data_IF_523282840565
#
_entry.id   IF_523282840565
#
_cell.length_a   1.000
_cell.length_b   1.000
_cell.length_c   1.000
_cell.angle_alpha   90.00
_cell.angle_beta   90.00
_cell.angle_gamma   90.00
#
_symmetry.space_group_name_H-M   'P 1'
#
loop_
_entity.id
_entity.type
_entity.pdbx_description
1 polymer ?
#
# COMPACT_ATOMS: atom_id res chain seq x y z
N UNK A 1 -3.91 -17.00 -21.78
CA UNK A 1 -3.62 -17.40 -20.15
C UNK A 1 -2.75 -16.15 -19.49
N UNK A 2 -3.98 -15.88 -18.90
CA UNK A 2 -3.71 -14.59 -18.49
C UNK A 2 -2.75 -15.26 -16.71
N UNK A 3 -1.59 -14.18 -16.44
CA UNK A 3 -0.54 -14.39 -15.59
C UNK A 3 -1.14 -14.05 -14.33
N UNK A 4 -1.28 -15.18 -13.55
CA UNK A 4 -2.16 -14.90 -12.07
C UNK A 4 -0.88 -14.09 -11.67
N UNK A 5 -1.02 -12.88 -10.51
CA UNK A 5 -0.23 -12.14 -9.91
C UNK A 5 0.03 -12.48 -9.06
N UNK A 6 0.65 -13.66 -8.53
CA UNK A 6 0.90 -14.24 -7.08
C UNK A 6 1.88 -13.41 -6.06
N UNK A 7 1.37 -13.34 -4.92
CA UNK A 7 2.22 -12.58 -4.41
C UNK A 7 2.78 -13.20 -2.96
N UNK A 8 3.83 -12.93 -3.12
CA UNK A 8 4.72 -13.85 -1.28
C UNK A 8 4.31 -12.46 -0.65
N UNK A 9 3.93 -12.79 0.91
CA UNK A 9 3.72 -12.48 2.18
C UNK A 9 4.32 -12.59 3.20
N UNK A 10 4.67 -11.98 3.81
CA UNK A 10 5.67 -11.93 5.12
C UNK A 10 5.68 -11.24 6.05
N UNK A 11 4.87 -11.38 7.61
CA UNK A 11 4.85 -10.19 7.96
C UNK A 11 5.53 -10.69 9.65
N UNK A 12 5.73 -9.87 10.58
CA UNK A 12 6.11 -10.18 11.81
C UNK A 12 5.83 -8.49 12.66
N UNK A 13 6.02 -9.06 13.98
CA UNK A 13 5.73 -8.02 15.19
C UNK A 13 6.72 -7.25 14.99
N UNK A 14 6.29 -5.82 15.29
CA UNK A 14 7.69 -4.64 15.08
C UNK A 14 7.33 -4.71 16.69
N UNK A 15 9.14 -3.97 17.13
CA UNK A 15 9.24 -3.73 18.61
C UNK A 15 8.47 -1.88 18.91
N UNK A 16 7.54 -1.45 19.46
CA UNK A 16 7.06 -0.43 20.05
C UNK A 16 7.56 0.04 21.65
N UNK A 17 7.46 1.57 21.46
CA UNK A 17 7.74 2.20 22.42
C UNK A 17 6.40 2.00 23.58
N UNK A 18 5.76 1.31 23.55
CA UNK A 18 4.35 1.02 24.46
C UNK A 18 3.68 -0.38 24.55
N UNK A 19 2.72 -0.67 24.85
CA UNK A 19 1.57 -1.57 25.45
C UNK A 19 1.26 -2.52 24.03
N UNK A 20 0.95 -1.63 22.98
CA UNK A 20 0.73 -2.10 21.74
C UNK A 20 1.53 -3.01 20.47
N UNK A 21 2.12 -3.77 20.33
CA UNK A 21 3.08 -4.37 18.96
C UNK A 21 2.69 -3.69 17.82
N UNK A 22 3.60 -3.21 16.92
CA UNK A 22 2.86 -2.82 15.39
C UNK A 22 3.05 -3.89 14.51
N UNK A 23 2.62 -4.13 13.54
CA UNK A 23 3.00 -5.03 12.48
C UNK A 23 3.61 -4.75 11.44
N UNK A 24 4.60 -5.42 10.86
CA UNK A 24 5.36 -5.21 9.52
C UNK A 24 5.08 -6.37 8.65
N UNK A 25 4.55 -5.97 7.04
CA UNK A 25 4.49 -6.77 6.43
C UNK A 25 5.11 -6.35 4.97
N UNK A 26 5.87 -7.55 4.25
CA UNK A 26 6.13 -7.43 3.46
C UNK A 26 5.48 -8.08 2.15
N UNK A 27 5.35 -7.52 1.01
CA UNK A 27 4.74 -7.96 -0.21
C UNK A 27 5.84 -8.26 -1.51
N UNK A 28 6.05 -9.71 -1.76
CA UNK A 28 6.86 -9.78 -2.93
C UNK A 28 6.24 -10.14 -4.06
N UNK A 29 6.03 -9.38 -5.16
CA UNK A 29 5.56 -10.12 -6.61
C UNK A 29 6.21 -10.73 -7.37
N UNK A 30 6.46 -11.59 -8.34
CA UNK A 30 6.82 -12.57 -9.24
C UNK A 30 7.93 -11.75 -10.34
N UNK A 31 7.19 -10.20 -10.51
CA UNK A 31 8.29 -9.50 -11.50
C UNK A 31 9.41 -8.74 -10.16
N UNK A 32 9.43 -8.90 -8.80
CA UNK A 32 10.66 -8.50 -7.96
C UNK A 32 10.38 -7.09 -7.46
N UNK A 33 9.20 -6.62 -7.70
CA UNK A 33 8.93 -5.53 -6.87
C UNK A 33 8.35 -5.98 -5.35
N UNK A 34 8.83 -5.11 -4.13
CA UNK A 34 8.27 -5.18 -3.07
C UNK A 34 7.33 -4.04 -2.49
N UNK A 35 6.32 -4.48 -1.90
CA UNK A 35 5.70 -3.57 -1.02
C UNK A 35 5.72 -3.58 0.78
N UNK A 36 6.18 -2.72 1.49
CA UNK A 36 6.42 -2.47 3.01
C UNK A 36 5.43 -1.91 3.22
N UNK A 37 4.22 -2.24 4.23
CA UNK A 37 3.33 -1.81 5.17
C UNK A 37 3.79 -1.92 6.66
N UNK A 38 3.71 -0.98 7.08
CA UNK A 38 4.15 -0.97 8.64
C UNK A 38 2.76 0.09 9.37
N UNK A 39 2.94 -1.01 10.43
CA UNK A 39 1.73 -0.26 11.01
C UNK A 39 2.06 -0.33 12.64
N UNK A 40 2.13 1.32 13.26
CA UNK A 40 2.80 0.95 14.51
C UNK A 40 1.79 1.74 15.58
N UNK A 41 0.79 1.47 16.05
CA UNK A 41 -0.21 1.89 16.69
C UNK A 41 0.25 2.79 18.61
N UNK A 42 1.50 2.15 18.97
CA UNK A 42 2.38 3.46 19.93
C UNK A 42 3.09 4.00 18.90
N UNK A 43 2.90 4.60 17.73
CA UNK A 43 3.98 5.61 17.59
C UNK A 43 3.63 7.04 17.98
N UNK A 44 4.89 7.52 18.95
CA UNK A 44 4.66 8.71 19.16
C UNK A 44 4.32 10.36 18.21
N UNK A 45 4.91 9.60 16.65
CA UNK A 45 5.52 10.33 15.87
C UNK A 45 4.05 11.50 14.96
N UNK A 46 3.96 12.33 15.16
CA UNK A 46 2.86 13.50 14.80
C UNK A 46 2.00 13.01 12.95
N UNK A 47 2.70 12.71 12.04
CA UNK A 47 2.33 11.66 11.16
C UNK A 47 1.91 10.47 11.29
N UNK A 48 0.85 10.49 11.47
CA UNK A 48 0.17 9.29 11.50
C UNK A 48 0.02 8.02 10.49
N UNK A 49 0.46 8.62 8.79
CA UNK A 49 0.38 7.77 7.87
C UNK A 49 1.21 8.50 6.81
N UNK A 50 1.82 7.90 5.78
CA UNK A 50 2.66 8.08 5.03
C UNK A 50 2.58 6.94 3.86
N UNK A 51 3.37 7.33 2.59
CA UNK A 51 3.27 6.15 1.62
C UNK A 51 5.13 6.86 0.73
N UNK A 52 5.20 5.57 0.03
CA UNK A 52 6.63 5.89 -1.01
C UNK A 52 5.98 5.37 -1.92
N UNK A 53 6.53 5.46 -3.20
CA UNK A 53 7.01 4.81 -4.54
C UNK A 53 8.59 5.04 -4.35
N UNK A 54 9.19 3.57 -4.50
CA UNK A 54 10.68 4.36 -5.01
C UNK A 54 10.65 3.41 -6.39
N UNK A 55 11.13 4.07 -7.70
CA UNK A 55 11.58 3.71 -8.80
C UNK A 55 13.23 3.21 -8.74
N UNK A 56 13.46 3.21 -10.34
CA UNK A 56 14.96 3.07 -10.23
C UNK A 56 15.77 4.46 -10.35
N UNK A 57 15.12 5.42 -11.14
CA UNK A 57 15.08 6.62 -11.42
C UNK A 57 14.59 8.02 -10.86
N UNK A 58 13.84 7.44 -9.41
CA UNK A 58 13.27 8.19 -8.37
C UNK A 58 12.33 7.73 -7.49
N UNK A 59 11.38 8.74 -7.01
CA UNK A 59 10.37 8.26 -6.16
C UNK A 59 9.54 9.13 -6.28
N UNK A 60 8.17 8.56 -5.18
CA UNK A 60 7.49 9.86 -4.65
C UNK A 60 7.06 9.22 -3.43
N UNK A 61 6.67 10.60 -2.51
CA UNK A 61 6.51 10.55 -1.04
C UNK A 61 5.85 11.78 -0.81
N UNK A 62 4.68 11.42 -0.70
CA UNK A 62 3.58 12.44 -0.03
C UNK A 62 3.32 13.60 -0.85
N UNK A 63 3.04 13.55 -2.39
CA UNK A 63 3.14 14.50 -2.63
C UNK A 63 4.43 15.20 -3.13
N UNK A 64 5.68 15.05 -3.18
CA UNK A 64 6.69 15.59 -3.63
C UNK A 64 7.10 14.20 -4.47
N UNK A 65 7.92 14.05 -6.04
CA UNK A 65 8.83 13.87 -6.59
C UNK A 65 9.95 13.96 -5.97
N UNK A 66 11.11 12.58 -5.83
CA UNK A 66 12.81 12.92 -5.52
C UNK A 66 13.32 12.26 -6.75
N UNK A 67 13.97 12.93 -7.23
CA UNK A 67 15.27 12.93 -8.33
C UNK A 67 16.39 12.31 -8.04
N UNK A 68 17.27 11.55 -8.15
CA UNK A 68 18.89 11.67 -8.18
C UNK A 68 19.44 12.72 -9.03
N UNK A 69 20.25 13.47 -8.90
CA UNK A 69 21.20 14.24 -10.04
C UNK A 69 22.37 13.68 -9.93
N UNK A 70 22.50 13.96 -11.21
CA UNK A 70 24.21 13.84 -11.66
C UNK A 70 25.22 13.79 -11.09
N UNK A 71 24.97 14.41 -9.71
CA UNK A 71 26.12 14.69 -8.51
C UNK A 71 25.28 13.40 -7.35
N UNK A 72 24.67 12.61 -7.26
CA UNK A 72 24.15 11.76 -6.58
C UNK A 72 23.27 12.36 -5.37
N UNK A 73 23.21 13.40 -5.79
CA UNK A 73 22.33 14.47 -4.70
C UNK A 73 20.30 13.64 -4.62
N UNK A 74 20.14 13.94 -3.87
CA UNK A 74 18.54 13.37 -3.48
C UNK A 74 17.25 14.94 -3.64
N UNK A 75 17.00 15.65 -4.65
CA UNK A 75 16.05 16.44 -4.48
C UNK A 75 14.57 15.73 -4.47
N UNK A 76 14.00 16.64 -3.60
CA UNK A 76 12.93 16.58 -3.35
C UNK A 76 11.35 18.01 -4.03
N UNK A 77 10.87 17.87 -4.99
CA UNK A 77 10.20 18.91 -6.10
C UNK A 77 8.64 18.63 -5.34
N UNK A 78 7.99 19.37 -4.92
CA UNK A 78 7.06 19.60 -4.33
C UNK A 78 5.85 19.36 -5.90
N UNK A 79 4.99 18.44 -6.15
CA UNK A 79 4.00 18.85 -7.03
C UNK A 79 2.88 19.60 -6.46
N UNK A 80 2.17 20.21 -7.36
CA UNK A 80 1.24 21.11 -7.01
C UNK A 80 -0.06 20.04 -7.03
N UNK A 81 -0.89 20.15 -5.85
CA UNK A 81 -1.97 19.41 -5.53
C UNK A 81 -2.89 19.81 -6.49
N UNK A 82 -3.81 19.36 -7.53
CA UNK A 82 -4.62 19.61 -8.35
C UNK A 82 -5.83 19.92 -7.15
N UNK A 83 -6.81 20.85 -7.56
CA UNK A 83 -7.70 20.99 -6.30
C UNK A 83 -9.14 19.77 -6.71
N UNK A 84 -9.13 19.37 -5.52
CA UNK A 84 -10.13 17.93 -5.57
C UNK A 84 -11.45 19.04 -5.65
N UNK A 85 -12.32 18.90 -6.86
CA UNK A 85 -13.52 19.18 -6.79
C UNK A 85 -14.42 17.96 -6.26
N UNK A 86 -14.76 18.53 -5.07
CA UNK A 86 -15.65 17.25 -4.04
C UNK A 86 -17.05 17.42 -4.79
N UNK A 87 -17.49 18.22 -5.23
CA UNK A 87 -19.10 18.17 -5.76
C UNK A 87 -19.10 16.82 -6.72
N UNK A 88 -17.94 17.14 -7.75
CA UNK A 88 -17.70 15.88 -8.66
C UNK A 88 -17.39 14.42 -8.06
N UNK A 89 -16.94 14.77 -7.33
CA UNK A 89 -16.69 13.33 -6.69
C UNK A 89 -17.81 12.90 -5.84
N UNK A 90 -18.39 13.65 -5.29
CA UNK A 90 -20.17 12.94 -5.08
C UNK A 90 -20.95 12.47 -6.39
N UNK A 91 -20.81 13.05 -7.03
CA UNK A 91 -21.91 12.83 -8.41
C UNK A 91 -21.03 11.46 -8.79
N UNK A 92 -19.93 11.64 -9.25
CA UNK A 92 -19.35 10.09 -9.27
C UNK A 92 -19.66 8.89 -8.95
N UNK A 93 -19.47 8.79 -7.20
CA UNK A 93 -19.88 8.20 -6.38
C UNK A 93 -22.01 7.39 -6.48
N UNK A 94 -22.60 8.98 -6.40
CA UNK A 94 -23.69 8.48 -6.81
C UNK A 94 -23.80 7.77 -8.34
N UNK A 95 -22.94 8.10 -9.35
CA UNK A 95 -23.57 7.49 -10.59
C UNK A 95 -22.77 6.38 -10.32
N UNK A 96 -21.83 5.93 -10.07
CA UNK A 96 -21.02 4.53 -9.44
C UNK A 96 -21.54 3.27 -8.72
N UNK A 97 -22.73 3.81 -8.04
CA UNK A 97 -23.19 3.19 -7.03
C UNK A 97 -24.36 2.52 -7.77
N UNK A 98 -25.00 2.71 -8.48
CA UNK A 98 -25.94 1.97 -9.43
C UNK A 98 -24.95 1.40 -10.43
N UNK A 99 -23.73 1.39 -10.63
CA UNK A 99 -23.14 0.90 -11.32
C UNK A 99 -22.65 -1.01 -11.24
N UNK A 100 -23.51 -1.61 -11.98
CA UNK A 100 -22.85 -2.96 -11.54
C UNK A 100 -21.76 -3.44 -12.23
N UNK A 101 -20.57 -2.84 -13.26
CA UNK A 101 -19.55 -2.96 -13.52
C UNK A 101 -18.86 -2.74 -12.36
N UNK A 102 -19.11 -1.50 -12.18
CA UNK A 102 -18.23 -0.70 -10.61
C UNK A 102 -18.23 -1.48 -9.59
N UNK A 103 -19.85 -1.85 -9.11
CA UNK A 103 -19.77 -2.74 -7.70
C UNK A 103 -18.78 -4.16 -8.18
N UNK A 104 -19.31 -4.46 -8.97
CA UNK A 104 -18.34 -6.25 -9.38
C UNK A 104 -16.98 -5.57 -9.07
N UNK A 105 -16.17 -4.84 -9.69
CA UNK A 105 -15.10 -4.60 -9.59
C UNK A 105 -14.52 -3.79 -8.23
N UNK A 106 -15.50 -3.10 -7.08
CA UNK A 106 -15.10 -3.03 -5.97
C UNK A 106 -15.19 -4.01 -5.28
N UNK A 107 -16.52 -5.31 -5.24
CA UNK A 107 -16.37 -6.48 -4.76
C UNK A 107 -14.82 -7.27 -5.09
N UNK A 108 -14.76 -7.63 -6.20
CA UNK A 108 -13.04 -8.21 -6.52
C UNK A 108 -11.89 -7.44 -5.64
N UNK A 109 -11.65 -6.12 -5.35
CA UNK A 109 -10.94 -5.46 -5.09
C UNK A 109 -10.97 -6.09 -3.50
N UNK A 110 -12.18 -6.06 -2.72
CA UNK A 110 -12.28 -6.41 -1.55
C UNK A 110 -11.86 -7.94 -0.81
N UNK A 111 -12.38 -8.77 -2.00
CA UNK A 111 -11.86 -9.53 -2.12
C UNK A 111 -10.21 -10.47 -1.66
N UNK A 112 -9.88 -9.77 -3.10
CA UNK A 112 -8.07 -9.51 -2.85
C UNK A 112 -7.65 -8.99 -1.48
N UNK A 113 -8.06 -7.80 -1.14
CA UNK A 113 -7.39 -7.67 0.50
C UNK A 113 -7.82 -8.37 1.53
N UNK A 114 -9.44 -9.17 1.43
CA UNK A 114 -9.19 -10.00 2.58
C UNK A 114 -8.55 -11.29 2.51
N UNK A 115 -8.09 -11.90 1.44
CA UNK A 115 -7.04 -12.83 1.35
C UNK A 115 -5.77 -12.31 1.66
N UNK A 116 -5.20 -11.21 1.50
CA UNK A 116 -4.31 -10.69 1.53
C UNK A 116 -3.93 -10.47 3.24
N UNK A 117 -5.22 -10.13 4.28
CA UNK A 117 -5.19 -9.60 5.19
C UNK A 117 -5.06 -11.19 6.16
N UNK A 118 -5.74 -11.96 5.69
CA UNK A 118 -5.86 -13.23 5.94
C UNK A 118 -4.35 -13.97 5.80
N UNK A 119 -3.77 -13.70 5.06
CA UNK A 119 -2.22 -13.98 4.67
C UNK A 119 -1.58 -13.65 6.02
N UNK A 120 -1.33 -12.28 5.75
CA UNK A 120 -0.29 -11.36 6.98
C UNK A 120 -0.91 -12.10 8.35
N UNK A 121 -2.37 -12.95 8.42
CA UNK A 121 -2.51 -13.20 9.95
C UNK A 121 -1.96 -14.52 10.21
N UNK A 122 -1.71 -15.30 9.06
CA UNK A 122 -1.46 -16.72 8.96
C UNK A 122 0.17 -16.08 8.96
N UNK A 123 1.09 -15.89 8.47
CA UNK A 123 2.45 -15.17 8.36
C UNK A 123 2.86 -15.26 10.01
N UNK A 124 1.92 -14.32 10.60
CA UNK A 124 1.88 -13.86 12.14
C UNK A 124 2.11 -14.58 12.86
N UNK A 125 1.13 -15.37 12.63
CA UNK A 125 0.88 -16.87 13.70
C UNK A 125 2.06 -17.68 14.13
N UNK A 126 2.19 -18.40 12.49
CA UNK A 126 2.69 -19.69 11.72
C UNK A 126 4.32 -19.04 11.83
N UNK A 127 4.85 -17.78 11.70
CA UNK A 127 5.90 -17.31 11.47
C UNK A 127 6.18 -18.06 9.64
N UNK A 128 5.59 -18.35 9.01
CA UNK A 128 5.74 -18.63 7.42
C UNK A 128 5.32 -17.45 6.40
N UNK A 129 6.29 -17.61 5.54
CA UNK A 129 5.59 -16.62 3.73
C UNK A 129 4.34 -17.27 3.65
N UNK A 130 3.88 -16.66 3.41
CA UNK A 130 2.60 -17.41 2.73
C UNK A 130 1.96 -16.46 0.92
N UNK A 131 1.98 -17.43 -0.04
CA UNK A 131 1.46 -17.15 -1.54
C UNK A 131 0.18 -17.27 -1.33
N UNK A 132 -0.50 -16.06 -2.02
CA UNK A 132 -1.68 -15.65 -2.91
C UNK A 132 -2.03 -15.41 -4.06
N UNK A 133 -3.07 -15.64 -4.32
CA UNK A 133 -3.22 -15.29 -6.28
C UNK A 133 -4.20 -14.00 -6.03
N UNK A 134 -3.59 -13.08 -6.23
CA UNK A 134 -4.62 -11.85 -6.25
C UNK A 134 -5.80 -11.83 -7.55
#
# INVERSE_FOLDING_TARGET
MTAVDQLSVSAHRLAGSGSSEGIGVRCLSPAGMTARIEYHPSSPAPLASGWMIAGTEGGYRDFEVFSVTDDEEVYGTPLASTSIDLDSIYDDLLVQWNDDAHRADVLRRAVRLTRLVEAVRVSLVDGVEVTIDL
#
